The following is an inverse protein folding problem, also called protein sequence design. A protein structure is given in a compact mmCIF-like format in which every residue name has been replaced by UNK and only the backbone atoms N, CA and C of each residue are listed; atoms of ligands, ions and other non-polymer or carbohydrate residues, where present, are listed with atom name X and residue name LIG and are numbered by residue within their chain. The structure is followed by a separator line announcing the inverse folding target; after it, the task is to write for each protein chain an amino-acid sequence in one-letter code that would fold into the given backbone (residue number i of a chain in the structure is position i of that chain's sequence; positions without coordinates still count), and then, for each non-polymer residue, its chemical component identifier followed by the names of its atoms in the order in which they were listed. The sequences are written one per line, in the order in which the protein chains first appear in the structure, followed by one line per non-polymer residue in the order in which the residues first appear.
data_IF_069750057019
#
_entry.id   IF_069750057019
#
_cell.length_a   1.000
_cell.length_b   1.000
_cell.length_c   1.000
_cell.angle_alpha   90.00
_cell.angle_beta   90.00
_cell.angle_gamma   90.00
#
_symmetry.space_group_name_H-M   'P 1'
#
loop_
_entity.id
_entity.type
_entity.pdbx_description
1 polymer ?
#
# COMPACT_ATOMS: atom_id res chain seq x y z
N UNK A 1 43.33 -3.91 -13.96
CA UNK A 1 42.20 -3.41 -12.32
C UNK A 1 41.24 -2.48 -12.90
N UNK A 2 39.95 -3.14 -13.24
CA UNK A 2 38.89 -2.45 -13.57
C UNK A 2 37.81 -2.30 -12.23
N UNK A 3 38.31 -1.36 -11.49
CA UNK A 3 37.06 -0.72 -10.13
C UNK A 3 35.91 -0.99 -10.78
N UNK A 4 35.03 -1.84 -10.66
CA UNK A 4 33.73 -1.54 -10.83
C UNK A 4 33.30 -0.82 -9.39
N UNK A 5 32.33 0.03 -9.62
CA UNK A 5 31.62 1.06 -8.37
C UNK A 5 30.41 0.45 -8.95
N UNK A 6 29.62 -0.02 -7.31
CA UNK A 6 28.76 -0.54 -7.08
C UNK A 6 27.76 0.90 -6.82
N UNK A 7 27.12 1.22 -7.76
CA UNK A 7 26.13 2.32 -7.54
C UNK A 7 25.09 1.92 -5.70
N UNK A 8 24.75 1.54 -5.14
CA UNK A 8 23.53 1.35 -4.48
C UNK A 8 22.69 2.67 -4.57
N UNK A 9 21.62 2.53 -5.59
CA UNK A 9 20.17 3.53 -5.28
C UNK A 9 19.57 2.82 -4.60
N UNK A 10 20.02 3.65 -3.35
CA UNK A 10 18.57 3.26 -2.28
C UNK A 10 17.67 3.99 -2.76
N UNK A 11 16.53 3.36 -3.22
CA UNK A 11 14.97 3.82 -4.03
C UNK A 11 14.05 4.30 -2.61
N UNK A 12 14.22 5.10 -1.79
CA UNK A 12 13.60 5.68 -0.89
C UNK A 12 12.18 5.76 -1.13
N UNK A 13 11.32 4.29 -1.38
CA UNK A 13 9.62 5.06 -1.71
C UNK A 13 9.31 5.26 -0.31
N UNK A 14 8.64 7.08 -0.21
CA UNK A 14 7.90 7.55 0.59
C UNK A 14 6.41 6.76 0.54
N UNK A 15 6.24 6.21 1.69
CA UNK A 15 4.93 5.41 1.83
C UNK A 15 4.34 6.64 2.60
N UNK A 16 3.46 7.43 1.96
CA UNK A 16 2.82 8.20 2.29
C UNK A 16 1.86 7.62 3.15
N UNK A 17 1.51 7.87 4.76
CA UNK A 17 0.50 7.41 5.27
C UNK A 17 -0.58 8.34 4.72
N UNK A 18 -1.27 8.02 3.56
CA UNK A 18 -2.75 8.47 3.18
C UNK A 18 -3.60 7.66 4.36
N UNK A 19 -4.20 8.89 4.97
CA UNK A 19 -5.44 8.89 5.83
C UNK A 19 -6.43 8.21 5.11
N UNK A 20 -7.21 7.04 5.51
CA UNK A 20 -8.12 6.10 5.08
C UNK A 20 -9.38 7.16 4.26
N UNK A 21 -8.75 7.89 3.02
CA UNK A 21 -9.87 8.00 1.92
C UNK A 21 -11.44 7.59 2.17
N UNK A 22 -12.13 7.31 2.34
CA UNK A 22 -13.21 6.42 2.59
C UNK A 22 -13.49 5.27 1.63
N UNK A 23 -13.82 4.12 1.91
CA UNK A 23 -14.31 3.12 0.63
C UNK A 23 -14.69 3.53 -0.50
N UNK A 24 -15.17 4.64 -0.10
CA UNK A 24 -16.41 5.22 -1.89
C UNK A 24 -15.45 5.53 -2.86
N UNK A 25 -14.02 5.68 -2.47
CA UNK A 25 -13.50 6.56 -3.69
C UNK A 25 -13.15 5.48 -4.60
N UNK A 26 -13.26 5.60 -5.62
CA UNK A 26 -13.11 4.85 -7.06
C UNK A 26 -11.97 4.68 -7.36
N UNK A 27 -11.44 6.19 -7.57
CA UNK A 27 -9.50 6.18 -7.78
C UNK A 27 -8.66 5.65 -6.28
N UNK A 28 -8.94 5.35 -5.03
CA UNK A 28 -8.48 4.81 -4.02
C UNK A 28 -8.69 2.76 -4.44
N UNK A 29 -9.59 2.48 -4.63
CA UNK A 29 -10.03 1.41 -5.62
C UNK A 29 -9.45 1.09 -6.50
N UNK A 30 -9.33 1.91 -7.83
CA UNK A 30 -8.46 1.83 -9.03
C UNK A 30 -6.68 1.83 -8.49
N UNK A 31 -6.47 2.66 -7.43
CA UNK A 31 -4.99 2.13 -7.26
C UNK A 31 -4.74 1.07 -6.35
N UNK A 32 -5.49 0.24 -5.57
CA UNK A 32 -5.48 -0.91 -5.36
C UNK A 32 -5.46 -2.18 -6.42
N UNK A 33 -6.69 -2.10 -7.97
CA UNK A 33 -6.34 -2.65 -8.52
C UNK A 33 -5.03 -3.06 -9.06
N UNK A 34 -4.65 -1.81 -9.40
CA UNK A 34 -3.67 -1.72 -9.93
C UNK A 34 -2.25 -1.91 -8.98
N UNK A 35 -2.11 -1.90 -8.22
CA UNK A 35 -0.79 -2.58 -7.23
C UNK A 35 -1.32 -3.83 -7.21
N UNK A 36 -2.19 -4.15 -7.24
CA UNK A 36 -2.13 -6.25 -7.31
C UNK A 36 -1.84 -6.74 -8.89
N UNK A 37 -2.07 -6.14 -10.01
CA UNK A 37 -1.40 -6.12 -10.91
C UNK A 37 0.02 -5.75 -11.65
N UNK A 38 0.65 -4.46 -10.61
CA UNK A 38 2.05 -4.84 -11.00
C UNK A 38 2.48 -5.30 -10.38
N UNK A 39 2.36 -5.98 -8.73
CA UNK A 39 2.88 -7.37 -8.16
C UNK A 39 2.29 -8.79 -8.92
N UNK A 40 1.32 -8.67 -9.46
CA UNK A 40 1.57 -10.23 -10.35
C UNK A 40 2.57 -9.84 -11.54
N UNK A 41 2.34 -8.78 -12.25
CA UNK A 41 3.83 -8.73 -13.13
C UNK A 41 5.29 -8.72 -12.96
N UNK A 42 5.55 -8.79 -11.53
CA UNK A 42 6.91 -8.93 -11.04
C UNK A 42 6.80 -10.39 -10.55
N UNK A 43 5.89 -10.94 -10.11
CA UNK A 43 5.58 -12.41 -9.81
C UNK A 43 6.22 -13.08 -10.92
N UNK A 44 5.24 -12.15 -12.15
CA UNK A 44 5.42 -13.07 -13.52
C UNK A 44 6.81 -13.14 -13.51
N UNK A 45 7.61 -11.87 -13.55
CA UNK A 45 9.06 -11.62 -14.11
C UNK A 45 10.07 -12.51 -13.12
N UNK A 46 9.64 -13.08 -11.70
CA UNK A 46 10.22 -13.52 -11.02
C UNK A 46 9.90 -15.38 -11.36
N UNK A 47 9.71 -15.68 -12.36
CA UNK A 47 8.98 -16.75 -12.81
C UNK A 47 7.96 -17.81 -11.78
N UNK A 48 7.24 -17.02 -10.67
CA UNK A 48 6.32 -17.34 -9.85
C UNK A 48 4.97 -17.19 -10.69
N UNK A 49 4.94 -18.12 -11.32
CA UNK A 49 3.63 -18.21 -12.18
C UNK A 49 2.03 -18.29 -11.50
N UNK A 50 2.10 -19.42 -10.09
CA UNK A 50 1.20 -19.52 -9.26
C UNK A 50 0.61 -18.47 -9.02
N UNK A 51 1.45 -17.02 -8.30
CA UNK A 51 1.56 -15.92 -7.17
C UNK A 51 0.74 -14.97 -8.41
N UNK A 52 1.42 -15.55 -9.38
CA UNK A 52 1.48 -14.32 -10.35
C UNK A 52 -0.41 -14.31 -11.13
N UNK A 53 -0.78 -15.24 -10.85
CA UNK A 53 -2.36 -15.67 -11.44
C UNK A 53 -3.16 -15.41 -10.28
N UNK A 54 -3.00 -15.40 -9.03
CA UNK A 54 -3.83 -15.30 -8.19
C UNK A 54 -3.64 -13.58 -7.51
N UNK A 55 -2.52 -13.18 -7.92
CA UNK A 55 -2.19 -11.89 -8.34
C UNK A 55 -3.46 -10.99 -9.17
N UNK A 56 -3.24 -11.55 -10.72
CA UNK A 56 -4.15 -11.31 -11.67
C UNK A 56 -5.63 -11.72 -11.89
N UNK A 57 -5.94 -12.81 -11.29
CA UNK A 57 -7.47 -12.62 -10.63
C UNK A 57 -8.00 -12.09 -9.40
N UNK A 58 -7.31 -11.75 -8.71
CA UNK A 58 -7.33 -10.86 -7.56
C UNK A 58 -7.49 -8.97 -8.40
N UNK A 59 -7.04 -9.08 -9.00
CA UNK A 59 -6.98 -7.91 -9.96
C UNK A 59 -8.25 -7.45 -10.74
N UNK A 60 -8.69 -8.57 -11.54
CA UNK A 60 -10.17 -9.08 -12.06
C UNK A 60 -11.20 -9.11 -11.53
N UNK A 61 -11.10 -9.76 -10.54
CA UNK A 61 -12.37 -9.10 -9.12
C UNK A 61 -12.75 -8.30 -8.93
N UNK A 62 -11.31 -6.90 -8.70
CA UNK A 62 -11.29 -6.43 -8.07
C UNK A 62 -11.85 -5.17 -8.90
N UNK A 63 -11.18 -4.77 -9.83
CA UNK A 63 -11.82 -4.24 -11.45
C UNK A 63 -13.14 -4.52 -11.87
N UNK A 64 -14.00 -5.84 -11.54
CA UNK A 64 -15.25 -5.93 -11.79
C UNK A 64 -15.72 -5.43 -10.83
N UNK A 65 -15.91 -5.57 -9.29
CA UNK A 65 -16.60 -4.78 -8.38
C UNK A 65 -16.10 -3.26 -8.53
N UNK A 66 -15.23 -2.46 -9.25
CA UNK A 66 -15.30 -1.13 -9.21
C UNK A 66 -16.31 -0.62 -10.05
N UNK A 67 -16.23 -1.53 -11.58
CA UNK A 67 -16.89 -1.84 -12.79
C UNK A 67 -18.04 -1.28 -12.30
N UNK A 68 -18.65 -2.30 -11.17
CA UNK A 68 -19.84 -2.23 -10.85
C UNK A 68 -20.57 -1.66 -10.15
N UNK A 69 -20.16 -1.08 -8.96
CA UNK A 69 -20.04 -0.21 -8.17
C UNK A 69 -20.09 1.36 -8.33
N UNK A 70 -19.08 1.62 -9.61
CA UNK A 70 -19.07 2.69 -10.00
C UNK A 70 -18.68 2.52 -11.41
N UNK A 71 -19.66 2.43 -12.06
CA UNK A 71 -19.96 2.68 -13.71
C UNK A 71 -19.00 3.66 -14.45
N UNK A 72 -19.37 4.75 -13.54
CA UNK A 72 -19.27 6.40 -14.38
C UNK A 72 -17.60 6.39 -14.06
N UNK A 73 -16.77 5.59 -13.13
CA UNK A 73 -15.59 6.03 -13.02
C UNK A 73 -14.97 5.35 -14.30
N UNK A 74 -13.93 6.50 -15.76
CA UNK A 74 -13.46 6.06 -16.41
C UNK A 74 -13.36 4.87 -17.52
N UNK A 75 -15.18 4.69 -17.62
CA UNK A 75 -14.88 3.21 -18.16
C UNK A 75 -14.26 2.82 -19.93
N UNK A 76 -13.84 3.61 -19.96
CA UNK A 76 -12.98 3.18 -20.99
C UNK A 76 -11.73 2.83 -20.94
N UNK A 77 -11.15 3.16 -19.70
CA UNK A 77 -9.93 2.88 -18.97
C UNK A 77 -10.12 1.68 -18.24
N UNK A 78 -11.32 1.25 -17.66
CA UNK A 78 -11.47 -0.17 -16.33
C UNK A 78 -11.64 -1.05 -18.37
N UNK A 79 -12.68 -0.75 -18.90
CA UNK A 79 -12.70 -1.88 -19.96
C UNK A 79 -11.92 -2.06 -21.01
N UNK A 80 -10.65 -1.27 -20.80
CA UNK A 80 -9.61 -1.45 -21.67
C UNK A 80 -8.78 -2.67 -20.35
N UNK A 81 -8.25 -2.31 -19.65
CA UNK A 81 -7.75 -2.82 -18.29
C UNK A 81 -8.47 -4.48 -18.01
N UNK A 82 -9.73 -4.75 -18.24
CA UNK A 82 -10.51 -6.18 -18.05
C UNK A 82 -10.12 -6.95 -19.21
N UNK A 83 -10.42 -6.16 -20.18
CA UNK A 83 -9.57 -6.81 -21.62
C UNK A 83 -8.17 -7.40 -21.31
N UNK A 84 -7.38 -6.45 -21.10
CA UNK A 84 -6.19 -6.72 -21.10
C UNK A 84 -6.20 -8.21 -19.77
N UNK A 85 -6.56 -8.04 -18.68
CA UNK A 85 -6.50 -8.90 -17.80
C UNK A 85 -7.04 -10.21 -17.77
N UNK A 86 -7.94 -10.25 -18.73
CA UNK A 86 -8.45 -11.75 -19.27
C UNK A 86 -7.60 -12.44 -20.13
N UNK A 87 -7.15 -11.78 -20.99
CA UNK A 87 -5.86 -12.18 -22.13
C UNK A 87 -4.84 -12.45 -21.34
N UNK A 88 -4.73 -12.17 -20.11
CA UNK A 88 -3.06 -12.08 -19.02
C UNK A 88 -3.36 -13.37 -18.54
N UNK A 89 -4.25 -13.61 -17.59
CA UNK A 89 -5.07 -14.72 -17.17
C UNK A 89 -4.79 -16.15 -17.70
N UNK A 90 -5.62 -15.91 -18.96
CA UNK A 90 -5.51 -16.76 -19.48
C UNK A 90 -4.41 -17.63 -20.28
N UNK A 91 -3.57 -16.33 -20.50
CA UNK A 91 -2.00 -17.15 -20.75
C UNK A 91 -0.77 -17.14 -19.72
N UNK A 92 -1.37 -16.77 -18.59
CA UNK A 92 -0.92 -16.80 -17.14
C UNK A 92 -1.17 -18.60 -16.90
N UNK A 93 -2.75 -18.71 -16.95
CA UNK A 93 -3.10 -20.57 -16.36
C UNK A 93 -2.59 -21.09 -17.32
N UNK A 94 -2.68 -20.82 -18.75
CA UNK A 94 -1.88 -22.15 -20.07
C UNK A 94 -0.42 -22.75 -19.59
N UNK A 95 0.55 -22.11 -18.61
CA UNK A 95 2.29 -21.89 -18.20
C UNK A 95 1.97 -22.59 -17.15
N UNK A 96 0.46 -23.20 -16.00
CA UNK A 96 0.48 -23.76 -14.67
C UNK A 96 0.56 -24.95 -14.90
N UNK A 97 1.25 -25.93 -14.41
CA UNK A 97 0.94 -27.14 -14.18
C UNK A 97 0.56 -27.41 -13.15
N UNK A 98 -0.19 -29.08 -12.77
CA UNK A 98 -1.23 -28.83 -11.91
C UNK A 98 -0.98 -28.85 -10.34
N UNK A 99 0.47 -29.05 -10.18
CA UNK A 99 0.20 -29.17 -8.85
C UNK A 99 0.77 -27.40 -8.11
N UNK A 100 1.14 -26.24 -9.92
CA UNK A 100 1.28 -25.47 -9.08
C UNK A 100 -0.49 -24.29 -9.05
N UNK A 101 -1.37 -25.20 -9.16
CA UNK A 101 -2.91 -24.58 -9.16
C UNK A 101 -3.11 -24.72 -7.78
N UNK A 102 -2.45 -25.90 -7.12
CA UNK A 102 -2.52 -25.88 -5.71
C UNK A 102 -1.96 -24.56 -4.71
N UNK A 103 -0.94 -24.44 -5.50
CA UNK A 103 0.05 -23.49 -4.85
C UNK A 103 -0.72 -21.99 -4.80
N UNK A 104 -1.81 -21.80 -6.47
CA UNK A 104 -2.17 -20.91 -6.46
C UNK A 104 -3.58 -20.80 -5.45
N UNK A 105 -4.08 -21.96 -5.72
CA UNK A 105 -5.50 -21.58 -4.64
C UNK A 105 -5.23 -20.83 -3.12
N UNK A 106 -4.35 -21.65 -2.58
CA UNK A 106 -3.57 -21.70 -1.28
C UNK A 106 -3.11 -19.79 -1.19
N UNK A 107 -2.64 -19.24 -2.35
CA UNK A 107 -2.59 -18.14 -2.01
C UNK A 107 -3.51 -17.51 -2.61
N UNK A 108 -4.55 -17.57 -2.84
CA UNK A 108 -5.90 -16.82 -3.07
C UNK A 108 -6.22 -16.93 -1.56
N UNK A 109 -6.82 -18.15 -1.19
CA UNK A 109 -7.35 -18.48 0.01
C UNK A 109 -6.22 -17.03 1.19
N UNK A 110 -5.21 -17.15 0.95
CA UNK A 110 -4.12 -15.91 1.79
C UNK A 110 -4.50 -14.59 1.73
N UNK A 111 -4.89 -14.47 -0.09
CA UNK A 111 -4.97 -12.70 -0.36
C UNK A 111 -6.85 -12.46 0.60
N UNK A 112 -7.69 -13.62 0.30
CA UNK A 112 -8.86 -13.37 0.94
C UNK A 112 -9.19 -13.30 2.42
N UNK A 113 -8.42 -14.18 3.42
CA UNK A 113 -7.90 -14.06 4.41
C UNK A 113 -6.93 -12.70 5.03
N UNK A 114 -6.35 -11.98 4.74
CA UNK A 114 -5.79 -10.65 4.48
C UNK A 114 -6.87 -10.02 4.25
N UNK A 115 -7.46 -9.72 3.23
CA UNK A 115 -8.25 -8.86 3.14
C UNK A 115 -9.51 -8.68 3.96
N UNK A 116 -9.94 -9.96 4.12
CA UNK A 116 -11.03 -9.73 5.66
C UNK A 116 -10.69 -9.35 7.08
N UNK A 117 -9.27 -9.69 7.25
CA UNK A 117 -8.68 -9.18 8.30
C UNK A 117 -8.48 -7.97 8.37
N UNK A 118 -8.10 -7.17 7.22
CA UNK A 118 -7.75 -5.53 6.92
C UNK A 118 -9.50 -4.96 6.87
N UNK A 119 -10.21 -5.29 6.93
CA UNK A 119 -11.24 -5.09 6.64
C UNK A 119 -12.55 -5.18 7.98
N UNK A 120 -11.91 -6.27 8.80
CA UNK A 120 -12.02 -6.30 10.52
C UNK A 120 -11.36 -5.23 11.15
N UNK A 121 -10.22 -5.00 10.76
CA UNK A 121 -9.30 -3.82 11.50
C UNK A 121 -10.00 -2.85 11.06
N UNK A 122 -10.62 -2.12 10.20
CA UNK A 122 -11.29 -1.29 9.79
C UNK A 122 -12.85 -0.94 10.68
N UNK A 123 -13.01 -1.64 10.85
CA UNK A 123 -14.13 -2.02 11.23
C UNK A 123 -14.22 -2.10 12.99
N UNK A 124 -13.11 -2.14 13.69
CA UNK A 124 -12.44 -1.94 14.96
C UNK A 124 -12.94 -3.57 15.79
N UNK A 125 -12.95 -4.31 14.55
CA UNK A 125 -13.07 -5.87 15.42
C UNK A 125 -12.09 -6.48 15.62
N UNK A 126 -11.01 -5.52 16.17
CA UNK A 126 -9.09 -6.21 16.57
C UNK A 126 -9.44 -7.90 16.87
N UNK A 127 -10.38 -8.51 17.76
CA UNK A 127 -10.07 -9.74 18.16
C UNK A 127 -10.14 -10.44 16.59
N UNK A 128 -10.98 -10.30 15.90
CA UNK A 128 -11.46 -10.85 14.76
C UNK A 128 -10.39 -10.84 13.60
N UNK A 129 -9.85 -10.12 13.66
CA UNK A 129 -9.05 -8.96 12.28
C UNK A 129 -7.84 -10.25 12.99
N UNK A 130 -7.33 -9.70 14.20
CA UNK A 130 -6.02 -10.34 14.94
C UNK A 130 -6.18 -11.61 14.26
N UNK A 131 -7.40 -12.69 14.49
CA UNK A 131 -7.32 -13.83 14.24
C UNK A 131 -7.31 -14.68 12.97
N UNK A 132 -8.01 -13.71 12.35
CA UNK A 132 -7.90 -13.71 10.71
C UNK A 132 -6.51 -13.43 9.86
N UNK A 133 -6.10 -12.75 10.46
CA UNK A 133 -4.71 -12.45 9.79
C UNK A 133 -3.89 -13.39 10.30
N UNK A 134 -3.90 -13.40 11.56
CA UNK A 134 -2.46 -15.28 12.15
C UNK A 134 -2.83 -16.38 10.75
N UNK A 135 -4.25 -16.85 11.12
CA UNK A 135 -4.25 -17.77 9.55
C UNK A 135 -4.15 -17.42 8.41
N UNK A 136 -3.95 -16.12 8.14
CA UNK A 136 -3.42 -16.02 6.34
C UNK A 136 -2.07 -16.13 6.41
N UNK A 137 -1.37 -15.65 7.87
CA UNK A 137 0.30 -15.89 7.76
C UNK A 137 0.73 -17.05 7.74
N UNK A 138 -0.60 -17.95 8.62
CA UNK A 138 0.05 -19.29 8.94
C UNK A 138 0.06 -20.03 7.51
N UNK A 139 -1.22 -19.61 6.58
CA UNK A 139 -1.29 -20.44 4.89
C UNK A 139 0.13 -19.65 4.49
N UNK A 140 0.60 -18.50 4.74
CA UNK A 140 1.62 -17.81 4.09
C UNK A 140 2.98 -18.46 4.04
N UNK A 141 3.11 -19.44 5.97
CA UNK A 141 4.16 -19.71 6.46
C UNK A 141 4.17 -21.14 5.25
N UNK A 142 2.97 -21.85 5.42
CA UNK A 142 3.01 -22.94 4.87
C UNK A 142 3.43 -22.73 3.08
N UNK A 143 3.10 -21.79 2.68
CA UNK A 143 3.57 -21.96 1.08
C UNK A 143 5.21 -21.45 1.28
N UNK A 144 5.69 -20.69 2.35
CA UNK A 144 6.95 -20.76 2.33
C UNK A 144 7.96 -22.13 2.21
N UNK A 145 7.40 -22.70 3.10
CA UNK A 145 7.87 -23.95 3.53
C UNK A 145 7.68 -24.89 2.25
N UNK A 146 6.81 -24.71 1.56
CA UNK A 146 7.04 -25.71 0.12
C UNK A 146 7.84 -25.33 -0.90
N UNK A 147 7.93 -24.00 -0.93
CA UNK A 147 8.90 -23.52 -2.33
C UNK A 147 9.72 -22.39 -0.95
N UNK A 148 10.96 -22.53 -0.76
CA UNK A 148 11.50 -21.89 0.36
C UNK A 148 12.46 -20.51 -0.34
N UNK A 149 13.11 -20.94 -0.94
CA UNK A 149 13.73 -19.61 -1.54
C UNK A 149 13.58 -18.56 -2.48
N UNK A 150 13.14 -18.75 -3.62
CA UNK A 150 11.99 -18.17 -4.62
C UNK A 150 10.51 -17.65 -4.20
N UNK A 151 10.06 -18.44 -3.43
CA UNK A 151 9.28 -17.71 -3.06
C UNK A 151 9.32 -16.95 -1.88
N UNK A 152 9.90 -16.83 -0.83
CA UNK A 152 9.84 -15.88 0.11
C UNK A 152 10.59 -14.68 -0.44
N UNK A 153 11.48 -14.23 -1.00
CA UNK A 153 11.57 -13.39 -2.01
C UNK A 153 10.75 -12.46 -2.20
N UNK A 154 9.82 -13.50 -3.12
CA UNK A 154 8.89 -12.84 -3.52
C UNK A 154 7.44 -12.17 -2.93
N UNK A 155 6.97 -13.16 -1.96
CA UNK A 155 6.25 -12.17 -0.52
C UNK A 155 6.77 -11.74 0.19
N UNK A 156 8.03 -11.17 0.59
CA UNK A 156 8.59 -10.69 1.39
C UNK A 156 8.26 -9.29 1.98
N UNK A 157 7.45 -8.33 0.59
CA UNK A 157 6.79 -7.36 0.99
C UNK A 157 5.46 -7.37 2.36
N UNK A 158 4.68 -8.79 1.14
CA UNK A 158 3.08 -8.82 1.99
C UNK A 158 4.03 -9.37 3.55
N UNK A 159 4.37 -10.09 3.79
CA UNK A 159 4.81 -11.11 5.11
C UNK A 159 5.40 -9.96 6.11
N UNK A 160 6.18 -8.91 5.30
CA UNK A 160 6.34 -7.53 6.53
C UNK A 160 4.99 -7.00 6.57
N UNK A 161 4.50 -6.53 5.73
CA UNK A 161 3.09 -5.83 5.96
C UNK A 161 2.24 -6.48 7.23
N UNK A 162 2.14 -8.17 6.93
CA UNK A 162 1.17 -8.98 7.79
C UNK A 162 2.10 -8.88 8.93
N UNK A 163 3.32 -9.38 9.37
CA UNK A 163 3.97 -9.26 10.54
C UNK A 163 3.40 -7.74 11.16
N UNK A 164 4.06 -6.54 10.39
CA UNK A 164 3.73 -5.27 11.07
C UNK A 164 1.94 -5.03 11.58
N UNK A 165 1.17 -5.78 10.98
CA UNK A 165 -0.48 -5.44 10.79
C UNK A 165 -0.86 -6.02 12.52
N UNK A 166 -0.21 -7.95 12.47
CA UNK A 166 -0.41 -8.32 13.59
C UNK A 166 -0.51 -7.91 15.02
N UNK A 167 1.01 -7.04 15.05
CA UNK A 167 1.80 -6.35 15.62
C UNK A 167 1.48 -5.12 16.58
N UNK A 168 0.82 -4.17 15.32
CA UNK A 168 -0.46 -3.05 15.54
C UNK A 168 -1.37 -3.53 16.39
N UNK A 169 -2.31 -4.65 16.05
CA UNK A 169 -3.71 -5.16 16.56
C UNK A 169 -3.14 -5.85 17.97
N UNK A 170 -2.00 -6.61 17.85
CA UNK A 170 -1.74 -6.97 19.65
C UNK A 170 -1.46 -5.94 20.55
N UNK A 171 -1.07 -4.82 20.14
CA UNK A 171 -0.57 -3.43 20.82
C UNK A 171 -1.85 -2.76 21.07
N UNK A 172 -2.81 -2.68 20.49
CA UNK A 172 -4.28 -2.28 20.15
C UNK A 172 -5.90 -3.12 21.39
N UNK A 173 -5.34 -4.18 20.98
CA UNK A 173 -5.87 -5.28 21.83
C UNK A 173 -5.48 -5.27 23.61
N UNK A 174 -4.22 -5.13 23.91
CA UNK A 174 -3.30 -5.02 25.22
C UNK A 174 -3.86 -3.85 25.73
N UNK A 175 -3.81 -2.85 25.00
CA UNK A 175 -4.14 -1.31 25.27
C UNK A 175 -5.55 -1.24 25.99
N UNK A 176 -6.75 -1.99 24.99
CA UNK A 176 -8.11 -2.40 25.57
C UNK A 176 -8.29 -3.05 26.85
N UNK A 177 -7.52 -3.93 26.85
CA UNK A 177 -7.21 -4.90 28.06
C UNK A 177 -6.98 -4.02 29.46
N UNK A 178 -5.41 -3.45 29.13
CA UNK A 178 -5.19 -2.48 30.50
C UNK A 178 -5.82 -1.33 30.71
N UNK A 179 -6.79 -0.92 29.34
CA UNK A 179 -7.56 0.55 30.14
C UNK A 179 -8.95 0.05 30.36
N UNK A 180 -9.27 -0.79 30.49
CA UNK A 180 -10.73 -1.03 31.08
C UNK A 180 -10.33 -1.22 32.53
N UNK A 181 -10.63 -0.37 33.43
CA UNK A 181 -10.23 -0.56 35.03
C UNK A 181 -11.16 -1.82 35.07
N UNK A 182 -10.89 -2.86 35.46
CA UNK A 182 -11.53 -3.68 36.56
C UNK A 182 -12.25 -3.10 37.46
N UNK A 183 -13.61 -3.78 37.54
CA UNK A 183 -14.60 -3.04 38.51
C UNK A 183 -14.78 -3.09 39.79
N UNK A 184 -13.05 -3.07 40.12
CA UNK A 184 -12.74 -2.24 41.24
C UNK A 184 -13.10 -1.12 41.57
N UNK A 185 -13.90 -0.83 42.32
CA UNK A 185 -14.33 0.64 42.33
C UNK A 185 -13.52 1.71 41.99
N UNK A 186 -13.37 2.66 41.36
CA UNK A 186 -12.62 3.54 40.69
C UNK A 186 -12.93 4.37 41.72
N UNK A 187 -12.20 4.30 42.77
CA UNK A 187 -11.87 5.79 44.18
C UNK A 187 -12.00 6.76 42.65
N UNK A 188 -13.07 8.37 42.86
CA UNK A 188 -13.45 8.66 42.29
C UNK A 188 -12.60 10.29 42.23
N UNK A 189 -11.32 10.22 43.27
CA UNK A 189 -10.30 10.68 43.06
C UNK A 189 -8.62 10.79 42.39
N UNK A 190 -8.80 9.74 41.56
CA UNK A 190 -7.86 9.66 40.18
C UNK A 190 -8.27 9.84 38.92
N UNK A 191 -7.93 11.03 38.48
CA UNK A 191 -8.04 11.18 37.31
C UNK A 191 -7.54 11.23 36.00
N UNK A 192 -7.35 10.28 35.44
CA UNK A 192 -6.81 9.13 34.73
C UNK A 192 -6.86 9.83 33.00
N UNK A 193 -6.17 10.94 33.34
CA UNK A 193 -5.92 11.96 32.13
C UNK A 193 -6.40 11.78 30.58
N UNK A 194 -7.99 11.60 30.56
CA UNK A 194 -8.69 11.95 29.51
C UNK A 194 -8.78 13.29 29.54
N UNK A 195 -8.61 14.06 28.69
CA UNK A 195 -8.81 15.26 27.84
C UNK A 195 -9.63 16.43 28.34
N UNK A 196 -9.16 16.62 29.77
CA UNK A 196 -10.16 17.38 30.57
C UNK A 196 -10.21 18.61 29.59
N UNK A 197 -11.54 18.46 29.43
CA UNK A 197 -11.85 19.89 28.48
C UNK A 197 -11.75 21.00 29.27
N UNK A 198 -10.49 21.55 28.98
CA UNK A 198 -10.03 22.91 29.54
C UNK A 198 -11.16 23.80 29.38
N UNK A 199 -12.35 23.97 30.77
CA UNK A 199 -12.88 25.47 30.40
C UNK A 199 -12.09 26.33 30.41
N UNK A 200 -12.59 27.25 29.50
CA UNK A 200 -12.14 29.11 28.94
C UNK A 200 -11.51 29.25 30.66
N UNK A 201 -12.17 29.02 31.64
CA UNK A 201 -12.00 29.39 33.02
C UNK A 201 -10.73 28.81 33.37
N UNK A 202 -10.33 27.67 32.95
CA UNK A 202 -9.48 26.82 33.44
C UNK A 202 -8.19 27.07 32.67
N UNK A 203 -7.99 28.27 31.53
CA UNK A 203 -6.93 28.66 31.39
C UNK A 203 -6.50 29.83 31.89
N UNK A 204 -5.36 30.04 32.17
CA UNK A 204 -4.51 31.11 33.23
C UNK A 204 -4.65 32.30 32.64
N UNK A 205 -5.37 33.53 32.85
CA UNK A 205 -5.84 34.50 32.89
C UNK A 205 -4.78 35.89 32.52
N UNK A 206 -3.93 35.32 33.68
CA UNK A 206 -2.49 36.18 33.33
C UNK A 206 -1.77 35.71 32.14
N UNK A 207 -1.57 36.25 30.86
CA UNK A 207 -0.85 36.35 30.28
C UNK A 207 0.85 36.45 31.15
N UNK A 208 1.77 35.41 32.06
CA UNK A 208 3.55 35.29 31.98
C UNK A 208 3.51 36.19 30.45
N UNK A 209 4.27 37.03 30.33
CA UNK A 209 5.41 37.50 29.47
C UNK A 209 6.03 36.51 28.39
N UNK A 210 5.63 35.91 28.06
CA UNK A 210 6.04 34.45 27.41
C UNK A 210 6.87 35.02 26.84
N UNK A 211 8.39 34.82 26.79
CA UNK A 211 9.27 35.37 26.19
C UNK A 211 9.27 34.01 25.17
N UNK A 212 9.49 33.86 23.75
CA UNK A 212 9.55 32.85 22.55
C UNK A 212 10.97 33.37 22.81
N UNK A 213 11.79 32.23 23.76
CA UNK A 213 13.25 31.82 23.03
C UNK A 213 13.33 31.22 22.02
N UNK A 214 13.84 31.54 21.00
CA UNK A 214 13.69 30.82 19.83
C UNK A 214 14.71 30.00 19.62
N UNK A 215 15.43 29.33 21.10
CA UNK A 215 16.15 28.34 21.28
C UNK A 215 15.42 26.54 21.10
N UNK A 216 13.75 26.81 21.05
CA UNK A 216 13.18 25.59 20.96
C UNK A 216 12.67 25.15 19.39
N UNK A 217 12.96 26.14 19.15
CA UNK A 217 12.93 25.88 17.51
C UNK A 217 13.92 26.17 16.52
N UNK A 218 15.18 25.13 16.09
CA UNK A 218 16.38 25.62 15.74
C UNK A 218 15.29 26.04 14.25
N UNK A 219 15.64 27.30 14.30
CA UNK A 219 15.54 28.47 12.32
C UNK A 219 16.90 27.65 11.78
N UNK A 220 16.41 26.56 11.43
CA UNK A 220 17.66 26.47 9.88
C UNK A 220 17.59 27.54 9.42
N UNK A 221 18.92 28.38 9.89
CA UNK A 221 19.55 29.21 8.79
C UNK A 221 19.34 28.68 7.05
N UNK A 222 17.96 29.07 6.67
CA UNK A 222 18.21 29.04 5.40
C UNK A 222 19.25 29.50 4.82
N UNK A 223 20.46 29.24 4.55
CA UNK A 223 21.04 29.98 3.63
C UNK A 223 20.75 30.54 2.64
N UNK A 224 20.67 31.84 2.35
CA UNK A 224 20.20 32.43 1.51
C UNK A 224 21.13 32.21 0.29
N UNK A 225 21.44 31.25 -0.56
CA UNK A 225 22.26 31.03 -1.86
C UNK A 225 21.39 31.17 -2.86
N UNK A 226 21.44 32.68 -3.07
CA UNK A 226 20.84 33.51 -4.13
C UNK A 226 20.74 32.23 -5.17
N UNK A 227 19.67 31.70 -5.62
CA UNK A 227 19.48 31.33 -6.77
C UNK A 227 19.24 32.19 -7.51
N UNK A 228 20.18 32.86 -8.56
CA UNK A 228 19.60 33.26 -9.80
C UNK A 228 18.35 32.81 -10.99
N UNK A 229 17.44 33.52 -10.53
CA UNK A 229 16.04 32.90 -11.33
C UNK A 229 16.34 33.20 -12.77
N UNK A 230 16.96 33.86 -13.73
CA UNK A 230 17.12 34.04 -15.22
C UNK A 230 18.15 33.78 -15.62
N UNK A 231 18.76 32.54 -15.41
CA UNK A 231 19.61 32.30 -16.05
C UNK A 231 18.79 31.30 -17.27
N UNK A 232 18.40 32.20 -18.40
CA UNK A 232 17.68 31.79 -19.48
C UNK A 232 18.75 30.63 -20.51
N UNK A 233 18.32 29.79 -20.49
CA UNK A 233 18.81 28.65 -21.64
C UNK A 233 18.22 28.72 -23.04
N UNK A 234 18.25 29.37 -23.35
CA UNK A 234 17.98 29.10 -24.90
C UNK A 234 17.70 27.94 -25.40
N UNK A 235 16.08 27.77 -25.64
CA UNK A 235 15.67 26.31 -26.63
C UNK A 235 16.07 26.21 -27.45
N UNK A 236 17.38 24.85 -27.29
CA UNK A 236 17.75 24.37 -29.13
C UNK A 236 17.09 23.79 -29.48
N UNK A 237 16.56 24.34 -30.53
CA UNK A 237 16.27 24.11 -32.16
C UNK A 237 15.92 22.99 -32.45
N UNK A 238 15.02 21.84 -32.16
CA UNK A 238 14.53 20.74 -32.60
C UNK A 238 14.45 20.88 -34.39
N UNK A 239 15.24 19.82 -34.89
CA UNK A 239 15.21 19.68 -36.29
C UNK A 239 13.59 19.19 -37.00
N UNK A 240 13.21 19.78 -37.86
CA UNK A 240 11.76 19.48 -38.46
C UNK A 240 11.89 18.22 -39.23
N UNK A 241 11.80 17.05 -38.61
CA UNK A 241 11.88 16.22 -39.47
C UNK A 241 11.11 15.85 -40.95
N UNK A 242 11.45 16.15 -42.03
CA UNK A 242 10.86 15.89 -43.24
C UNK A 242 9.81 14.77 -43.27
N UNK A 243 8.10 15.15 -43.08
CA UNK A 243 7.27 14.66 -43.89
C UNK A 243 7.88 13.87 -44.97
N UNK A 244 8.26 12.30 -45.33
CA UNK A 244 8.21 11.53 -46.65
C UNK A 244 6.75 10.57 -46.61
N UNK A 245 6.02 11.05 -47.38
CA UNK A 245 5.12 10.47 -47.91
C UNK A 245 5.19 9.61 -48.71
N UNK A 246 5.48 7.95 -48.74
CA UNK A 246 5.40 7.59 -49.94
C UNK A 246 3.91 6.71 -50.21
N UNK A 247 3.96 7.35 -51.19
CA UNK A 247 2.66 6.88 -51.48
C UNK A 247 3.01 5.44 -52.94
N UNK A 248 2.10 4.24 -51.83
CA UNK A 248 2.60 3.18 -51.98
C UNK A 248 1.24 2.24 -53.05
N UNK A 249 0.62 2.33 -53.95
CA UNK A 249 0.17 1.96 -54.99
C UNK A 249 0.37 0.16 -55.37
N UNK A 250 -0.33 -0.65 -54.64
CA UNK A 250 -0.94 -1.72 -55.14
C UNK A 250 -2.32 -1.81 -55.78
N UNK A 251 -2.71 -2.54 -57.31
CA UNK A 251 -3.36 -2.99 -57.41
C UNK A 251 -4.51 -3.78 -56.92
#
# INVERSE_FOLDING_TARGET
MSSSRSVATTLLLAFALAAPAGESDPSARWLTVYGWIQTAERLAAAGQWPLALGSYLEADRQIKDLAETHPDFEPEMVTYRRGLLVTTISETEARLTIDEHEVMMKYLDFIESLELGEGQRYANEYDAAYTTLAMAKAVLDELIETKPEAFREAVASQYARLESSLDWLGSQIQFTAVSRPGTAAVDESTDWGTTRFVKAADLPTSRPEASVTSELFPVGLVSDSAVDPFSAGSPARVPSAASSNEDGSVR
#
